data_IF_544715552090
#
_entry.id   IF_544715552090
#
_cell.length_a   1.000
_cell.length_b   1.000
_cell.length_c   1.000
_cell.angle_alpha   90.00
_cell.angle_beta   90.00
_cell.angle_gamma   90.00
#
_symmetry.space_group_name_H-M   'P 1'
#
loop_
_entity.id
_entity.type
_entity.pdbx_description
1 polymer ?
#
# COMPACT_ATOMS: atom_id res chain seq x y z
N UNK A 1 -2.14 -7.59 -32.02
CA UNK A 1 -2.97 -7.99 -30.98
C UNK A 1 -2.30 -9.37 -30.52
N UNK A 2 -2.42 -8.97 -28.81
CA UNK A 2 -1.85 -10.07 -28.34
C UNK A 2 -2.03 -11.35 -28.58
N UNK A 3 -1.15 -12.61 -28.42
CA UNK A 3 -1.51 -14.34 -28.75
C UNK A 3 -2.52 -14.43 -27.55
N UNK A 4 -2.43 -14.53 -26.41
CA UNK A 4 -3.23 -14.80 -25.14
C UNK A 4 -4.70 -13.87 -25.10
N UNK A 5 -4.90 -12.78 -26.08
CA UNK A 5 -6.40 -12.35 -26.22
C UNK A 5 -7.02 -13.00 -26.95
N UNK A 6 -6.49 -13.78 -28.22
CA UNK A 6 -6.75 -14.60 -29.44
C UNK A 6 -7.43 -15.70 -28.23
N UNK A 7 -6.58 -16.19 -27.65
CA UNK A 7 -6.52 -17.57 -27.00
C UNK A 7 -8.12 -17.97 -25.79
N UNK A 8 -7.77 -16.27 -25.17
CA UNK A 8 -8.89 -16.26 -24.21
C UNK A 8 -10.47 -15.91 -25.18
N UNK A 9 -10.42 -15.42 -26.00
CA UNK A 9 -11.62 -14.98 -27.17
C UNK A 9 -12.01 -16.54 -27.67
N UNK A 10 -11.21 -17.17 -27.97
CA UNK A 10 -11.62 -18.95 -28.35
C UNK A 10 -12.40 -19.69 -27.40
N UNK A 11 -12.25 -18.95 -26.42
CA UNK A 11 -12.82 -20.01 -25.31
C UNK A 11 -14.58 -19.79 -25.37
N UNK A 12 -15.51 -20.92 -25.15
CA UNK A 12 -17.01 -20.80 -25.18
C UNK A 12 -17.23 -19.64 -24.04
N UNK A 13 -18.58 -18.70 -24.23
CA UNK A 13 -18.84 -18.10 -23.43
C UNK A 13 -18.95 -18.65 -21.72
N UNK A 14 -19.31 -19.87 -21.60
CA UNK A 14 -19.87 -20.15 -20.80
C UNK A 14 -18.66 -20.90 -19.61
N UNK A 15 -17.42 -20.94 -20.50
CA UNK A 15 -16.07 -20.95 -19.62
C UNK A 15 -15.23 -19.73 -18.94
N UNK A 16 -15.77 -18.59 -20.14
CA UNK A 16 -15.28 -17.16 -19.89
C UNK A 16 -15.45 -16.72 -18.34
N UNK A 17 -17.06 -17.03 -18.06
CA UNK A 17 -17.99 -16.85 -16.97
C UNK A 17 -17.56 -17.45 -16.05
N UNK A 18 -17.60 -18.76 -16.34
CA UNK A 18 -16.91 -19.75 -14.85
C UNK A 18 -15.51 -19.00 -14.45
N UNK A 19 -14.26 -18.69 -15.41
CA UNK A 19 -13.63 -18.10 -14.88
C UNK A 19 -13.37 -17.03 -14.21
N UNK A 20 -14.46 -16.24 -14.54
CA UNK A 20 -14.56 -14.38 -14.06
C UNK A 20 -15.27 -15.13 -12.84
N UNK A 21 -16.16 -15.99 -12.85
CA UNK A 21 -16.82 -16.16 -11.05
C UNK A 21 -15.74 -16.65 -10.62
N UNK A 22 -14.94 -17.38 -10.84
CA UNK A 22 -14.07 -18.13 -10.26
C UNK A 22 -12.69 -17.16 -9.53
N UNK A 23 -12.65 -15.96 -10.32
CA UNK A 23 -11.58 -15.26 -9.55
C UNK A 23 -12.09 -14.15 -9.19
N UNK A 24 -13.43 -14.00 -9.07
CA UNK A 24 -14.10 -13.11 -8.42
C UNK A 24 -14.71 -13.63 -6.44
N UNK A 25 -15.09 -14.87 -6.77
CA UNK A 25 -14.70 -15.87 -5.78
C UNK A 25 -14.10 -15.89 -5.06
N UNK A 26 -12.78 -16.18 -5.58
CA UNK A 26 -11.44 -16.53 -4.86
C UNK A 26 -11.00 -15.13 -4.02
N UNK A 27 -10.93 -13.94 -4.69
CA UNK A 27 -10.82 -12.60 -4.26
C UNK A 27 -11.77 -11.90 -3.17
N UNK A 28 -13.08 -12.37 -2.98
CA UNK A 28 -14.38 -12.11 -2.43
C UNK A 28 -13.82 -12.99 -0.92
N UNK A 29 -13.27 -14.42 -1.38
CA UNK A 29 -12.73 -15.65 0.02
C UNK A 29 -11.79 -14.50 0.35
N UNK A 30 -10.89 -14.27 -0.42
CA UNK A 30 -9.55 -13.66 -0.05
C UNK A 30 -9.72 -11.89 0.94
N UNK A 31 -10.62 -11.49 0.62
CA UNK A 31 -11.46 -10.27 1.31
C UNK A 31 -11.79 -11.05 2.68
N UNK A 32 -12.76 -11.59 2.46
CA UNK A 32 -13.34 -12.08 3.84
C UNK A 32 -12.51 -12.78 4.85
N UNK A 33 -11.60 -13.58 4.19
CA UNK A 33 -10.50 -13.94 4.96
C UNK A 33 -9.45 -13.44 5.70
N UNK A 34 -9.23 -11.90 5.55
CA UNK A 34 -8.35 -11.51 5.84
C UNK A 34 -8.80 -10.80 7.40
N UNK A 35 -9.91 -10.84 8.05
CA UNK A 35 -10.41 -10.78 9.47
C UNK A 35 -10.32 -11.70 10.02
N UNK A 36 -10.69 -13.06 9.64
CA UNK A 36 -10.30 -14.42 9.86
C UNK A 36 -9.13 -15.10 10.06
N UNK A 37 -8.41 -14.77 9.09
CA UNK A 37 -7.13 -15.00 9.01
C UNK A 37 -6.20 -14.33 10.61
N UNK A 38 -6.32 -12.60 10.20
CA UNK A 38 -5.74 -12.06 11.50
C UNK A 38 -6.02 -12.80 12.83
N UNK A 39 -7.35 -13.29 13.22
CA UNK A 39 -7.77 -13.74 14.74
C UNK A 39 -6.92 -15.19 14.62
N UNK A 40 -6.55 -15.90 13.64
CA UNK A 40 -6.46 -17.32 13.69
C UNK A 40 -4.77 -17.76 13.59
N UNK A 41 -4.22 -16.49 13.01
CA UNK A 41 -2.69 -16.50 12.65
C UNK A 41 -2.13 -16.16 14.19
N UNK A 42 -2.99 -15.43 14.64
CA UNK A 42 -2.75 -14.84 16.18
C UNK A 42 -1.59 -13.10 16.17
N UNK A 43 -1.96 -12.87 14.55
CA UNK A 43 -1.94 -11.23 13.93
C UNK A 43 -2.98 -9.84 14.70
N UNK A 44 -3.65 -10.65 16.24
CA UNK A 44 -3.79 -9.47 16.88
C UNK A 44 -2.80 -8.30 17.19
N UNK A 45 -2.95 -7.08 16.97
CA UNK A 45 -1.79 -6.72 17.41
C UNK A 45 -1.96 -7.10 19.22
N UNK A 46 -0.87 -7.71 19.73
CA UNK A 46 -1.18 -7.40 21.15
C UNK A 46 -1.15 -5.88 21.67
N UNK A 47 -1.24 -5.45 22.97
CA UNK A 47 -1.28 -4.04 23.01
C UNK A 47 -0.34 -3.15 22.81
N UNK A 48 0.71 -4.13 23.16
CA UNK A 48 2.53 -3.63 23.05
C UNK A 48 3.18 -3.08 21.34
N UNK A 49 2.42 -3.86 20.70
CA UNK A 49 2.42 -3.20 19.13
C UNK A 49 2.00 -1.87 19.07
N UNK A 50 0.75 -1.41 19.47
CA UNK A 50 -0.23 -0.04 19.06
C UNK A 50 0.45 0.99 20.39
N UNK A 51 1.49 0.67 21.36
CA UNK A 51 1.95 1.47 22.06
C UNK A 51 3.70 1.96 21.50
N UNK A 52 3.80 0.33 20.98
CA UNK A 52 5.35 1.10 20.16
C UNK A 52 4.96 1.89 18.98
N UNK A 53 3.70 1.65 18.24
CA UNK A 53 3.68 2.80 17.21
C UNK A 53 3.08 3.89 17.48
N UNK A 54 2.65 4.29 18.83
CA UNK A 54 2.80 5.81 19.14
C UNK A 54 4.14 6.21 19.50
N UNK A 55 4.97 5.51 20.04
CA UNK A 55 6.37 5.84 20.12
C UNK A 55 7.00 6.10 18.62
N UNK A 56 6.62 5.46 18.00
CA UNK A 56 7.26 5.60 16.94
C UNK A 56 6.47 6.62 15.37
N UNK A 57 5.49 7.02 15.71
CA UNK A 57 4.74 8.30 14.95
C UNK A 57 5.87 9.24 14.48
N UNK A 58 6.61 9.73 13.85
CA UNK A 58 7.19 11.27 13.83
C UNK A 58 6.02 12.47 13.61
N UNK A 59 6.43 13.30 14.56
CA UNK A 59 5.54 14.37 14.76
C UNK A 59 6.47 15.21 13.51
N UNK A 60 5.36 15.44 12.24
CA UNK A 60 5.67 15.94 11.35
C UNK A 60 5.53 17.50 11.51
N UNK A 61 6.16 18.55 12.17
CA UNK A 61 6.13 19.66 12.47
C UNK A 61 6.24 20.18 10.95
N UNK A 62 5.33 21.12 10.09
CA UNK A 62 5.12 22.18 9.07
C UNK A 62 6.42 23.37 9.35
N UNK A 63 7.54 23.42 9.12
CA UNK A 63 7.88 24.66 9.25
C UNK A 63 7.45 25.34 8.05
N UNK A 64 6.59 26.28 7.91
CA UNK A 64 6.50 28.16 7.03
C UNK A 64 7.98 28.84 6.81
N UNK A 65 8.18 28.54 5.52
CA UNK A 65 9.09 29.67 4.95
C UNK A 65 8.50 30.62 4.42
N UNK A 66 7.97 31.27 5.20
CA UNK A 66 8.12 32.98 5.40
C UNK A 66 9.66 33.37 4.20
N UNK A 67 9.03 33.47 3.19
CA UNK A 67 10.60 33.89 2.23
C UNK A 67 10.48 35.07 2.50
N UNK A 68 11.35 35.34 3.62
CA UNK A 68 12.27 36.69 3.56
C UNK A 68 13.41 36.89 4.73
N UNK A 69 14.65 37.39 4.05
CA UNK A 69 15.84 38.00 4.44
C UNK A 69 17.20 37.39 5.18
N UNK A 70 17.85 37.84 4.47
CA UNK A 70 19.27 37.87 5.21
C UNK A 70 20.34 36.69 5.41
N UNK A 71 21.18 36.45 4.23
CA UNK A 71 22.68 37.75 4.50
C UNK A 71 23.44 36.62 5.30
N UNK A 72 24.11 35.54 5.02
CA UNK A 72 25.22 35.13 5.81
C UNK A 72 26.26 33.59 5.03
N UNK A 73 26.59 33.91 3.87
CA UNK A 73 27.50 33.71 3.15
C UNK A 73 28.72 33.90 2.35
N UNK A 74 29.98 34.65 3.22
CA UNK A 74 31.04 34.19 2.30
C UNK A 74 31.64 35.11 4.06
N UNK A 75 32.57 34.04 4.41
CA UNK A 75 34.55 34.17 4.56
C UNK A 75 35.36 33.91 3.77
N UNK A 76 35.59 34.88 2.98
CA UNK A 76 37.08 34.38 2.13
C UNK A 76 37.85 34.09 2.51
N UNK A 77 38.16 32.95 1.64
CA UNK A 77 39.12 31.85 1.82
C UNK A 77 40.56 32.96 1.30
N UNK A 78 41.22 33.28 2.11
CA UNK A 78 42.61 33.89 1.90
C UNK A 78 44.01 32.91 1.51
N UNK A 79 44.52 33.26 0.11
CA UNK A 79 45.32 32.65 -0.41
C UNK A 79 45.77 33.49 -1.11
#
# INVERSE_FOLDING_TARGET
MSYWWQKYRGLSSKHRLLLGVGVIGYAGLGLVFSDAIEEKFGMVPTEQDKEKLKMMVPRVVRVDRDRDGDEITSPQRKE
#
